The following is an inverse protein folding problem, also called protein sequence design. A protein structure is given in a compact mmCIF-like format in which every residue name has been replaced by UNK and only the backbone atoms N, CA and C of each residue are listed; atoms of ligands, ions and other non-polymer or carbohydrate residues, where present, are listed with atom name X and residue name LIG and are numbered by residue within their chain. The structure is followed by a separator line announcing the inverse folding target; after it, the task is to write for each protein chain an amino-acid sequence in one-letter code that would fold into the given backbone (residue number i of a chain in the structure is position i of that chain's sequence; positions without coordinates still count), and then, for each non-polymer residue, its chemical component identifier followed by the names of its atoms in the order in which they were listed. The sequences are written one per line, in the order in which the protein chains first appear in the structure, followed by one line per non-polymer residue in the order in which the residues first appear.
data_IF_464674885775
#
_entry.id   IF_464674885775
#
_cell.length_a   1.000
_cell.length_b   1.000
_cell.length_c   1.000
_cell.angle_alpha   90.00
_cell.angle_beta   90.00
_cell.angle_gamma   90.00
#
_symmetry.space_group_name_H-M   'P 1'
#
loop_
_entity.id
_entity.type
_entity.pdbx_description
1 polymer ?
#
# COMPACT_ATOMS: atom_id res chain seq x y z
N UNK A 1 25.91 -2.46 22.12
CA UNK A 1 24.86 -2.32 20.99
C UNK A 1 23.65 -1.51 21.58
N UNK A 2 22.96 -0.76 21.04
CA UNK A 2 22.17 -0.13 21.67
C UNK A 2 21.12 -0.70 20.96
N UNK A 3 19.93 -0.39 21.75
CA UNK A 3 18.00 -1.00 21.57
C UNK A 3 18.22 0.29 21.30
N UNK A 4 17.46 0.41 19.97
CA UNK A 4 16.34 1.30 18.86
C UNK A 4 14.87 0.89 19.60
N UNK A 5 14.05 1.82 19.95
CA UNK A 5 12.44 1.44 19.79
C UNK A 5 12.26 1.89 18.58
N UNK A 6 11.26 0.98 18.37
CA UNK A 6 10.22 1.59 17.19
C UNK A 6 9.90 3.15 16.34
N UNK A 7 8.94 3.53 17.58
CA UNK A 7 8.91 5.14 17.34
C UNK A 7 10.27 6.12 17.21
N UNK A 8 11.57 5.92 17.52
CA UNK A 8 12.99 6.13 17.63
C UNK A 8 13.57 6.05 16.61
N UNK A 9 13.46 4.97 15.39
CA UNK A 9 13.97 4.67 14.82
C UNK A 9 12.81 5.21 13.04
N UNK A 10 11.37 5.17 13.20
CA UNK A 10 10.74 5.73 12.92
C UNK A 10 10.68 7.34 12.29
N UNK A 11 11.20 8.25 13.71
CA UNK A 11 11.27 9.52 13.84
C UNK A 11 12.39 10.41 13.19
N UNK A 12 13.88 9.45 13.08
CA UNK A 12 14.84 9.39 12.28
C UNK A 12 14.64 9.51 10.65
N UNK A 13 15.07 10.86 9.60
CA UNK A 13 15.61 10.34 8.05
C UNK A 13 16.07 9.24 7.86
N UNK A 14 15.82 8.48 7.02
CA UNK A 14 16.16 7.13 6.60
C UNK A 14 17.31 7.07 6.56
N UNK A 15 18.08 7.99 5.67
CA UNK A 15 19.17 8.03 5.14
C UNK A 15 20.49 8.35 6.40
N UNK A 16 19.94 8.43 7.57
CA UNK A 16 21.13 8.30 9.11
C UNK A 16 21.69 7.25 9.50
N UNK A 17 20.11 6.07 9.07
CA UNK A 17 20.17 4.75 9.54
C UNK A 17 20.22 3.75 8.66
N UNK A 18 20.62 3.43 7.64
CA UNK A 18 19.86 2.57 7.26
C UNK A 18 19.62 1.12 8.03
N UNK A 19 18.57 0.21 7.15
CA UNK A 19 18.26 -0.79 8.13
C UNK A 19 18.53 -1.87 7.50
N UNK A 20 19.07 -3.26 7.77
CA UNK A 20 19.58 -4.07 7.50
C UNK A 20 18.25 -5.35 8.50
N UNK A 21 18.01 -5.80 7.10
CA UNK A 21 16.65 -6.95 7.19
C UNK A 21 17.43 -8.49 7.86
N UNK A 22 17.70 -9.23 9.01
CA UNK A 22 18.46 -9.90 8.38
C UNK A 22 17.87 -11.61 8.46
N UNK A 23 16.41 -11.25 8.57
CA UNK A 23 15.59 -12.60 8.41
C UNK A 23 15.71 -13.17 7.18
N UNK A 24 15.10 -14.43 6.34
CA UNK A 24 15.17 -14.98 5.57
C UNK A 24 14.92 -14.11 4.55
N UNK A 25 15.32 -14.67 3.26
CA UNK A 25 14.94 -13.85 1.39
C UNK A 25 13.25 -13.96 1.94
N UNK A 26 13.03 -15.67 2.06
CA UNK A 26 11.38 -15.47 1.74
C UNK A 26 10.28 -14.55 2.85
N UNK A 27 10.73 -14.61 4.44
CA UNK A 27 10.16 -13.29 5.22
C UNK A 27 10.19 -12.47 4.66
N UNK A 28 11.54 -11.74 4.47
CA UNK A 28 11.74 -10.26 3.79
C UNK A 28 10.66 -10.58 2.56
N UNK A 29 10.56 -11.19 1.56
CA UNK A 29 9.60 -11.14 0.34
C UNK A 29 8.30 -10.85 1.03
N UNK A 30 7.66 -11.71 2.00
CA UNK A 30 6.75 -11.84 2.70
C UNK A 30 6.14 -10.72 2.89
N UNK A 31 6.88 -9.79 3.52
CA UNK A 31 6.73 -8.42 3.59
C UNK A 31 7.72 -8.00 4.67
N UNK A 32 8.24 -6.44 4.57
CA UNK A 32 9.70 -5.86 4.83
C UNK A 32 9.31 -4.12 5.53
N UNK A 33 10.01 -3.29 6.22
CA UNK A 33 10.07 -2.49 6.83
C UNK A 33 10.58 -1.32 5.74
N UNK A 34 9.01 -0.76 4.60
CA UNK A 34 10.07 0.34 3.66
C UNK A 34 11.34 0.74 3.90
N UNK A 35 12.63 0.78 2.86
CA UNK A 35 13.33 1.32 3.03
C UNK A 35 14.81 0.14 3.22
N UNK A 36 14.13 -0.58 4.22
CA UNK A 36 15.23 -2.19 4.60
C UNK A 36 15.96 -2.80 3.50
N UNK A 37 17.14 -2.67 3.92
CA UNK A 37 18.25 -3.71 3.28
C UNK A 37 18.24 -5.36 3.51
N UNK A 38 17.71 -6.16 2.93
CA UNK A 38 17.82 -7.45 2.88
C UNK A 38 19.30 -7.88 3.01
N UNK A 39 19.80 -8.70 4.65
CA UNK A 39 21.17 -9.30 4.74
C UNK A 39 20.86 -10.46 5.93
N UNK A 40 20.23 -11.72 4.88
CA UNK A 40 19.96 -12.71 5.93
C UNK A 40 20.99 -13.57 6.31
N UNK A 41 20.69 -13.54 7.73
CA UNK A 41 21.65 -14.81 8.62
C UNK A 41 21.14 -15.92 7.87
N UNK A 42 19.96 -16.49 7.40
CA UNK A 42 19.71 -17.82 6.83
C UNK A 42 19.20 -17.86 5.35
N UNK A 43 19.33 -18.64 4.60
CA UNK A 43 18.49 -19.11 3.57
C UNK A 43 17.22 -19.21 4.22
N UNK A 44 16.49 -19.76 3.23
CA UNK A 44 15.15 -20.12 3.65
C UNK A 44 14.90 -21.68 4.25
N UNK A 45 16.26 -22.41 3.45
CA UNK A 45 15.89 -23.89 3.63
C UNK A 45 16.97 -23.89 5.49
N UNK A 46 17.80 -23.45 5.33
CA UNK A 46 18.47 -23.08 6.72
C UNK A 46 17.69 -22.51 7.72
N UNK A 47 17.07 -21.80 7.17
CA UNK A 47 16.19 -21.04 8.43
C UNK A 47 14.66 -22.21 9.22
N UNK A 48 13.91 -22.79 7.76
CA UNK A 48 13.39 -24.06 8.11
C UNK A 48 14.04 -24.96 8.81
N UNK A 49 15.36 -25.27 8.83
CA UNK A 49 15.94 -26.63 9.94
C UNK A 49 16.54 -26.15 11.01
N UNK A 50 16.51 -24.68 11.17
CA UNK A 50 17.16 -23.96 12.64
C UNK A 50 15.42 -23.96 13.06
N UNK A 51 14.49 -23.65 12.66
CA UNK A 51 13.30 -23.44 12.95
C UNK A 51 12.66 -24.79 13.53
N UNK A 52 12.76 -25.60 12.36
CA UNK A 52 12.66 -27.24 13.03
C UNK A 52 12.78 -27.55 14.25
N UNK A 53 14.40 -27.32 14.30
CA UNK A 53 14.83 -28.07 16.02
C UNK A 53 14.65 -27.12 16.92
N UNK A 54 14.61 -26.27 16.51
CA UNK A 54 13.94 -25.33 17.96
C UNK A 54 12.49 -25.62 18.26
N UNK A 55 11.64 -26.02 17.65
CA UNK A 55 10.33 -26.67 17.91
C UNK A 55 10.90 -27.95 18.40
N UNK A 56 10.97 -28.57 17.63
CA UNK A 56 11.29 -30.22 18.37
C UNK A 56 12.47 -30.61 19.26
N UNK A 57 13.75 -29.79 19.04
CA UNK A 57 14.45 -30.42 19.80
C UNK A 57 15.35 -29.35 21.34
N UNK A 58 14.56 -27.96 20.90
CA UNK A 58 14.68 -26.91 21.94
C UNK A 58 15.85 -26.11 21.58
N UNK A 59 16.22 -25.04 22.31
CA UNK A 59 16.59 -23.68 21.60
C UNK A 59 18.16 -23.95 21.63
N UNK A 60 18.85 -24.87 22.56
CA UNK A 60 20.12 -24.83 22.48
C UNK A 60 20.43 -25.81 21.22
N UNK A 61 19.57 -26.61 20.96
CA UNK A 61 20.42 -27.83 19.92
C UNK A 61 20.43 -26.74 18.61
N UNK A 62 18.86 -25.74 18.51
CA UNK A 62 18.64 -24.92 17.35
C UNK A 62 20.10 -23.79 17.24
N UNK A 63 20.53 -23.46 18.39
CA UNK A 63 21.60 -22.35 18.40
C UNK A 63 22.80 -22.83 18.14
N UNK A 64 22.86 -23.62 18.40
CA UNK A 64 24.34 -24.36 17.89
C UNK A 64 24.71 -24.85 16.24
N UNK A 65 22.94 -25.30 16.07
CA UNK A 65 22.67 -25.33 14.55
C UNK A 65 22.52 -24.36 13.56
N UNK A 66 22.47 -22.97 13.73
CA UNK A 66 22.16 -21.89 13.48
C UNK A 66 24.01 -21.22 13.89
N UNK A 67 24.91 -21.40 14.25
CA UNK A 67 26.06 -21.25 14.72
C UNK A 67 26.96 -21.88 13.62
N UNK A 68 26.74 -23.21 13.38
CA UNK A 68 27.47 -23.75 12.26
C UNK A 68 27.02 -23.69 10.50
N UNK A 69 25.94 -22.84 10.71
CA UNK A 69 25.18 -22.20 9.45
C UNK A 69 26.12 -21.22 9.38
N UNK A 70 25.59 -19.93 10.04
CA UNK A 70 25.96 -18.51 9.91
C UNK A 70 27.56 -18.48 10.41
N UNK A 71 28.43 -19.21 11.34
CA UNK A 71 29.84 -19.40 10.92
C UNK A 71 31.19 -19.77 9.60
N UNK A 72 30.13 -20.48 9.16
CA UNK A 72 30.83 -20.58 7.56
C UNK A 72 30.39 -18.95 7.04
N UNK A 73 29.98 -18.16 7.07
CA UNK A 73 29.23 -17.20 6.39
C UNK A 73 30.27 -15.78 6.89
N UNK A 74 30.66 -15.74 7.89
CA UNK A 74 30.71 -14.92 8.97
C UNK A 74 31.43 -13.36 8.12
N UNK A 75 32.61 -13.71 6.65
CA UNK A 75 32.98 -12.68 5.78
C UNK A 75 32.26 -12.16 5.24
N UNK A 76 31.30 -13.00 4.60
CA UNK A 76 30.12 -12.63 3.72
C UNK A 76 29.66 -11.45 3.96
N UNK A 77 28.64 -11.55 5.32
CA UNK A 77 27.81 -10.99 6.15
C UNK A 77 28.76 -8.92 6.35
N UNK A 78 30.12 -9.55 6.59
CA UNK A 78 31.19 -8.16 6.72
C UNK A 78 31.24 -7.14 5.71
N UNK A 79 30.73 -8.18 4.22
CA UNK A 79 31.48 -7.69 3.19
C UNK A 79 29.79 -7.17 2.50
N UNK A 80 28.84 -8.27 2.69
CA UNK A 80 27.65 -7.54 1.95
C UNK A 80 27.60 -6.38 2.85
N UNK A 81 27.23 -6.79 4.12
CA UNK A 81 27.00 -5.26 4.93
C UNK A 81 27.46 -3.77 4.17
N UNK A 82 28.48 -3.85 4.19
CA UNK A 82 29.69 -2.70 3.59
C UNK A 82 28.63 -2.07 2.03
N UNK A 83 28.69 -3.60 1.42
CA UNK A 83 28.25 -3.31 -0.16
C UNK A 83 27.11 -2.34 0.27
N UNK A 84 26.12 -3.21 1.41
CA UNK A 84 24.69 -3.08 0.90
C UNK A 84 24.57 -1.23 1.77
N UNK A 85 25.69 -0.62 2.45
CA UNK A 85 25.50 0.24 3.35
C UNK A 85 26.77 1.26 3.34
N UNK A 86 27.16 1.74 1.33
CA UNK A 86 28.36 2.45 1.63
C UNK A 86 28.63 3.31 2.28
N UNK A 87 29.67 3.68 2.66
CA UNK A 87 29.99 5.19 3.57
C UNK A 87 29.04 5.12 5.15
N UNK A 88 28.53 4.62 5.24
CA UNK A 88 27.52 4.50 6.59
C UNK A 88 28.28 3.68 7.37
N UNK A 89 28.70 4.32 8.88
CA UNK A 89 28.84 4.04 10.36
C UNK A 89 27.85 3.26 10.93
N UNK A 90 26.61 4.23 11.11
CA UNK A 90 25.57 3.84 11.73
C UNK A 90 24.67 3.11 10.81
N UNK A 91 24.38 1.88 10.97
CA UNK A 91 23.20 0.73 11.09
C UNK A 91 22.67 0.61 11.92
N UNK A 92 21.05 0.27 11.51
CA UNK A 92 20.39 -0.56 12.67
C UNK A 92 20.11 -1.79 11.90
N UNK A 93 19.74 -2.91 12.15
CA UNK A 93 19.18 -4.07 12.30
C UNK A 93 17.99 -5.02 12.91
N UNK A 94 17.62 -5.64 12.49
CA UNK A 94 16.62 -6.49 13.32
C UNK A 94 16.18 -7.73 12.26
N UNK A 95 15.19 -8.70 13.27
CA UNK A 95 14.93 -9.69 12.83
C UNK A 95 13.73 -9.59 13.48
N UNK A 96 12.88 -10.98 13.86
CA UNK A 96 11.43 -10.76 13.30
C UNK A 96 10.79 -10.24 14.79
N UNK A 97 12.08 -10.58 15.90
CA UNK A 97 11.60 -10.34 17.60
C UNK A 97 12.57 -9.43 18.06
N UNK A 98 13.46 -8.90 17.42
CA UNK A 98 15.13 -8.42 17.84
C UNK A 98 16.11 -8.93 18.69
N UNK A 99 15.75 -10.82 18.64
CA UNK A 99 16.23 -11.43 19.90
C UNK A 99 17.61 -12.69 18.85
N UNK A 100 18.43 -13.24 18.98
CA UNK A 100 18.96 -13.75 18.43
C UNK A 100 19.47 -13.73 17.25
N UNK A 101 18.92 -13.84 16.19
CA UNK A 101 19.07 -13.50 15.19
C UNK A 101 20.12 -12.33 14.95
N UNK A 102 19.21 -11.02 14.89
CA UNK A 102 19.89 -10.01 14.60
C UNK A 102 21.00 -9.66 15.77
N UNK A 103 20.91 -9.91 16.76
CA UNK A 103 21.98 -9.79 18.10
C UNK A 103 22.82 -10.12 17.89
N UNK A 104 23.35 -11.94 17.20
CA UNK A 104 24.52 -12.09 16.82
C UNK A 104 25.17 -11.27 15.58
N UNK A 105 24.40 -10.78 14.44
CA UNK A 105 24.68 -10.75 13.67
C UNK A 105 24.72 -8.56 13.75
N UNK A 106 24.48 -8.14 14.80
CA UNK A 106 24.73 -6.95 15.04
C UNK A 106 25.80 -7.21 15.76
N UNK A 107 26.41 -7.85 17.07
CA UNK A 107 27.65 -8.23 17.41
C UNK A 107 28.84 -8.62 16.36
N UNK A 108 28.52 -8.72 15.43
CA UNK A 108 29.80 -9.30 14.49
C UNK A 108 29.88 -7.91 13.46
N UNK A 109 29.06 -7.51 13.58
CA UNK A 109 28.87 -5.69 12.45
C UNK A 109 29.93 -4.86 13.58
N UNK A 110 29.03 -5.08 14.77
CA UNK A 110 29.87 -3.51 15.74
C UNK A 110 31.47 -4.09 15.91
N UNK A 111 31.70 -5.52 15.87
CA UNK A 111 33.35 -5.46 16.03
C UNK A 111 34.08 -5.59 14.67
N UNK A 112 32.88 -5.41 13.29
CA UNK A 112 33.92 -5.23 12.19
C UNK A 112 34.01 -3.54 12.07
N UNK A 113 33.38 -2.54 13.54
CA UNK A 113 33.55 -0.84 13.00
C UNK A 113 32.58 -0.28 12.64
N UNK A 114 30.74 -1.21 12.36
CA UNK A 114 30.02 -0.39 12.39
C UNK A 114 29.26 -0.06 13.68
N UNK A 115 28.47 0.88 13.89
CA UNK A 115 27.85 1.71 14.88
C UNK A 115 26.88 1.14 14.81
N UNK A 116 26.07 -0.27 15.81
CA UNK A 116 24.56 -0.87 15.68
C UNK A 116 24.21 -0.95 15.94
N UNK A 117 23.07 -0.31 16.08
CA UNK A 117 21.85 -0.36 16.68
C UNK A 117 20.57 -1.58 16.41
N UNK A 118 20.21 -2.15 17.48
CA UNK A 118 19.46 -3.04 17.25
C UNK A 118 17.56 -3.15 17.54
N UNK A 119 16.82 -2.71 16.28
CA UNK A 119 15.53 -2.72 16.52
C UNK A 119 14.48 -3.39 17.81
N UNK A 120 14.17 -2.78 18.58
CA UNK A 120 13.78 -3.57 20.01
C UNK A 120 12.28 -4.15 19.41
N UNK A 121 12.11 -5.55 19.70
CA UNK A 121 11.29 -6.46 19.33
C UNK A 121 10.77 -6.77 17.96
N UNK A 122 12.19 -5.94 17.10
CA UNK A 122 12.32 -6.44 15.83
C UNK A 122 10.84 -6.20 14.95
N UNK A 123 10.56 -6.70 13.49
CA UNK A 123 9.70 -6.58 12.86
C UNK A 123 7.94 -6.88 13.30
N UNK A 124 8.24 -7.97 14.52
CA UNK A 124 6.91 -7.86 14.56
C UNK A 124 6.34 -6.76 15.65
N UNK A 125 7.44 -5.55 16.24
CA UNK A 125 6.66 -4.96 17.31
C UNK A 125 6.94 -3.77 15.91
N UNK A 126 7.50 -3.57 15.21
CA UNK A 126 7.00 -2.98 14.36
C UNK A 126 5.56 -2.44 13.18
N UNK A 127 5.25 -3.97 12.91
CA UNK A 127 3.72 -4.10 12.70
C UNK A 127 2.67 -3.76 13.90
N UNK A 128 2.90 -4.04 14.80
CA UNK A 128 2.08 -3.80 16.09
C UNK A 128 1.84 -2.22 16.12
N UNK A 129 3.53 -1.20 16.02
CA UNK A 129 3.51 -0.29 16.04
C UNK A 129 2.59 0.74 14.89
N UNK A 130 3.00 0.29 14.03
CA UNK A 130 1.95 0.56 12.61
C UNK A 130 0.36 0.35 12.89
N UNK A 131 -0.10 -0.53 13.14
CA UNK A 131 -1.63 -1.29 13.23
C UNK A 131 -2.27 -0.04 14.70
N UNK A 132 -1.45 0.73 15.40
CA UNK A 132 -2.15 1.32 16.53
C UNK A 132 -1.63 2.62 15.92
N UNK A 133 -0.88 3.41 14.75
CA UNK A 133 -1.07 4.48 14.55
C UNK A 133 -2.42 4.86 13.63
N UNK A 134 -2.33 3.58 12.70
CA UNK A 134 -3.53 3.91 11.90
C UNK A 134 -4.40 4.31 12.41
N UNK A 135 -4.74 4.04 13.70
CA UNK A 135 -6.23 4.20 14.60
C UNK A 135 -5.99 5.23 15.51
N UNK A 136 -4.89 5.83 16.09
CA UNK A 136 -4.24 6.73 16.73
C UNK A 136 -3.89 8.06 16.21
N UNK A 137 -2.95 7.97 15.41
CA UNK A 137 -1.97 9.06 14.53
C UNK A 137 -3.63 10.01 13.83
N UNK A 138 -3.25 11.69 14.56
CA UNK A 138 -4.42 12.75 14.20
C UNK A 138 -4.12 12.63 12.43
N UNK A 139 -4.48 13.19 11.66
CA UNK A 139 -4.54 13.40 10.39
C UNK A 139 -6.18 14.17 10.01
N UNK A 140 -6.25 15.41 9.12
CA UNK A 140 -7.31 15.87 8.72
C UNK A 140 -7.50 15.28 7.15
N UNK A 141 -8.54 14.24 7.38
CA UNK A 141 -8.64 13.44 5.69
C UNK A 141 -9.91 13.95 5.61
N UNK A 142 -10.11 14.53 3.97
CA UNK A 142 -10.89 14.45 2.86
C UNK A 142 -11.07 13.71 2.22
N UNK A 143 -12.83 12.74 2.38
CA UNK A 143 -12.61 11.33 1.56
C UNK A 143 -13.14 12.13 -0.04
N UNK A 144 -12.61 12.10 -1.26
CA UNK A 144 -13.25 11.81 -2.51
C UNK A 144 -13.66 11.01 -2.97
N UNK A 145 -15.08 11.24 -3.49
CA UNK A 145 -16.20 10.23 -3.64
C UNK A 145 -16.69 10.78 -5.05
N UNK A 146 -16.94 9.88 -5.55
CA UNK A 146 -17.57 9.99 -7.02
C UNK A 146 -17.43 8.46 -7.76
N UNK A 147 -18.62 8.28 -8.42
CA UNK A 147 -18.71 7.10 -9.35
C UNK A 147 -17.49 6.56 -10.40
N UNK A 148 -17.63 5.42 -10.81
CA UNK A 148 -16.62 4.48 -11.48
C UNK A 148 -16.42 5.83 -13.32
N UNK A 149 -15.55 6.23 -13.45
CA UNK A 149 -14.85 6.90 -14.61
C UNK A 149 -15.18 8.06 -14.35
N UNK A 150 -15.44 8.72 -12.70
CA UNK A 150 -15.90 10.08 -12.70
C UNK A 150 -14.24 10.87 -13.13
N UNK A 151 -12.97 10.03 -12.53
CA UNK A 151 -11.55 10.95 -12.99
C UNK A 151 -10.42 11.07 -11.70
N UNK A 152 -11.10 10.65 -10.33
CA UNK A 152 -11.01 10.99 -9.38
C UNK A 152 -9.26 10.87 -9.05
N UNK A 153 -8.75 9.53 -9.40
CA UNK A 153 -7.24 9.41 -9.67
C UNK A 153 -6.46 10.36 -10.54
N UNK A 154 -6.98 11.05 -11.43
CA UNK A 154 -6.45 11.74 -12.22
C UNK A 154 -6.41 13.58 -11.32
N UNK A 155 -7.39 13.71 -11.22
CA UNK A 155 -7.89 14.72 -9.79
C UNK A 155 -6.95 14.76 -8.64
N UNK A 156 -7.27 13.90 -8.46
CA UNK A 156 -6.03 13.81 -7.01
C UNK A 156 -4.39 13.53 -7.17
N UNK A 157 -4.14 12.91 -8.59
CA UNK A 157 -2.98 13.45 -9.20
C UNK A 157 -2.60 14.96 -8.96
N UNK A 158 -3.43 15.90 -9.72
CA UNK A 158 -3.76 17.59 -9.87
C UNK A 158 -3.69 18.00 -8.64
N UNK A 159 -4.34 17.71 -7.74
CA UNK A 159 -4.17 18.41 -6.23
C UNK A 159 -2.91 18.07 -5.98
N UNK A 160 -2.42 16.55 -6.14
CA UNK A 160 -0.74 16.89 -5.61
C UNK A 160 -0.35 18.03 -6.28
N UNK A 161 -0.14 18.07 -7.55
CA UNK A 161 0.87 18.62 -8.13
C UNK A 161 0.37 20.46 -7.98
N UNK A 162 -0.82 20.40 -7.10
CA UNK A 162 -0.75 22.07 -6.62
C UNK A 162 -0.50 22.18 -5.39
N UNK A 163 0.09 21.26 -4.61
CA UNK A 163 0.44 20.90 -3.13
C UNK A 163 -0.19 20.38 -2.17
N UNK A 164 -1.33 19.80 -2.65
CA UNK A 164 -2.34 19.38 -1.70
C UNK A 164 -1.44 18.00 -1.38
N UNK A 165 -2.05 17.27 -0.17
CA UNK A 165 -1.71 16.26 0.22
C UNK A 165 -2.71 15.02 0.11
N UNK A 166 -2.66 13.96 -0.70
CA UNK A 166 -2.76 12.96 -1.13
C UNK A 166 -2.44 11.53 -0.47
N UNK A 167 -3.04 10.81 0.11
CA UNK A 167 -2.77 9.44 0.78
C UNK A 167 -3.42 8.53 -0.66
N UNK A 168 -3.04 8.12 -1.41
CA UNK A 168 -3.00 7.06 -2.89
C UNK A 168 -3.06 5.68 -2.45
N UNK A 169 -4.65 5.51 -2.51
CA UNK A 169 -4.92 4.03 -1.57
C UNK A 169 -4.41 3.16 -2.86
N UNK A 170 -5.29 3.48 -4.27
CA UNK A 170 -4.83 2.84 -5.38
C UNK A 170 -3.64 2.59 -5.65
N UNK A 171 -2.99 3.43 -6.18
CA UNK A 171 -1.54 3.69 -6.32
C UNK A 171 -0.86 3.13 -5.77
N UNK A 172 -0.87 2.75 -3.87
CA UNK A 172 -0.04 1.84 -2.70
C UNK A 172 -0.81 0.49 -3.00
N UNK A 173 -2.14 -0.11 -3.39
CA UNK A 173 -2.48 -1.16 -3.71
C UNK A 173 -2.21 -1.73 -5.30
N UNK A 174 -1.44 -0.93 -5.63
CA UNK A 174 -1.40 -1.30 -7.33
C UNK A 174 -2.44 -2.09 -8.15
N UNK A 175 -3.75 -1.49 -7.74
CA UNK A 175 -5.37 -1.75 -8.13
C UNK A 175 -6.18 -0.50 -7.93
N UNK A 176 -6.96 0.10 -9.40
CA UNK A 176 -7.78 0.56 -9.14
C UNK A 176 -9.26 0.37 -8.78
N UNK A 177 -9.72 -0.50 -7.56
CA UNK A 177 -10.97 -1.06 -6.91
C UNK A 177 -11.73 -1.18 -8.26
N UNK A 178 -11.70 -1.37 -8.81
CA UNK A 178 -12.68 -2.10 -9.82
C UNK A 178 -11.75 -3.86 -10.24
N UNK A 179 -12.95 -4.34 -11.08
CA UNK A 179 -12.61 -5.78 -11.73
C UNK A 179 -11.85 -5.23 -13.24
N UNK A 180 -11.72 -4.01 -13.57
CA UNK A 180 -10.70 -3.95 -14.18
C UNK A 180 -9.53 -2.79 -14.17
N UNK A 181 -9.46 -2.95 -12.25
CA UNK A 181 -8.57 -2.48 -11.68
C UNK A 181 -6.80 -2.55 -11.69
N UNK A 182 -7.05 -3.99 -12.24
CA UNK A 182 -5.39 -4.84 -12.41
C UNK A 182 -4.60 -4.36 -13.58
N UNK A 183 -5.69 -3.45 -14.55
CA UNK A 183 -5.43 -3.40 -15.94
C UNK A 183 -4.00 -2.01 -15.98
N UNK A 184 -2.93 -2.82 -16.67
CA UNK A 184 -2.10 -1.61 -16.47
C UNK A 184 -0.99 -1.52 -15.58
N UNK A 185 -1.69 -1.98 -13.98
CA UNK A 185 -0.18 -2.02 -12.64
C UNK A 185 0.25 -3.51 -12.98
N UNK A 186 1.24 -3.40 -12.22
CA UNK A 186 1.97 -4.28 -11.44
C UNK A 186 1.46 -5.43 -10.33
N UNK A 187 2.08 -6.20 -10.03
CA UNK A 187 1.21 -7.11 -9.63
C UNK A 187 0.99 -6.17 -7.96
N UNK A 188 -0.45 -7.02 -7.84
CA UNK A 188 -0.17 -6.28 -5.96
C UNK A 188 0.63 -6.49 -5.12
N UNK A 189 0.89 -5.99 -3.94
CA UNK A 189 1.66 -6.30 -2.79
C UNK A 189 0.66 -7.44 -2.38
N UNK A 190 1.22 -8.06 -1.26
CA UNK A 190 0.33 -8.84 -0.50
C UNK A 190 0.10 -8.02 0.80
N UNK A 191 -1.10 -8.65 1.65
CA UNK A 191 -1.58 -7.52 2.31
C UNK A 191 -0.17 -6.90 2.92
N UNK A 192 0.70 -7.80 4.24
CA UNK A 192 1.28 -7.06 5.19
C UNK A 192 2.35 -5.97 4.57
N UNK A 193 2.63 -6.00 2.93
CA UNK A 193 3.82 -5.08 2.58
C UNK A 193 2.59 -3.97 1.90
N UNK A 194 1.31 -4.18 1.47
CA UNK A 194 0.71 -3.06 1.55
C UNK A 194 0.34 -2.46 2.53
N UNK A 195 0.25 -2.65 3.66
CA UNK A 195 0.13 -2.45 4.95
C UNK A 195 1.29 -1.36 5.42
N UNK A 196 2.40 -1.66 5.02
CA UNK A 196 3.88 -1.28 5.54
C UNK A 196 4.15 -0.36 4.97
N UNK A 197 3.89 -0.20 3.30
CA UNK A 197 4.34 1.13 2.28
C UNK A 197 2.51 2.21 2.53
N UNK A 198 1.58 1.50 3.08
CA UNK A 198 0.90 2.08 3.41
C UNK A 198 0.60 3.00 4.60
N UNK A 199 1.37 3.10 5.26
CA UNK A 199 1.74 3.37 6.87
C UNK A 199 2.74 4.45 6.45
N UNK A 200 4.43 4.09 5.15
CA UNK A 200 5.11 4.94 5.26
C UNK A 200 4.84 5.86 4.45
N UNK A 201 3.68 6.11 3.75
CA UNK A 201 3.05 7.27 2.91
C UNK A 201 2.48 8.16 4.37
N UNK A 202 1.65 7.21 4.55
CA UNK A 202 0.63 7.74 5.85
C UNK A 202 1.45 8.64 7.53
N UNK A 203 2.77 8.11 7.60
CA UNK A 203 3.51 8.76 8.44
C UNK A 203 4.20 10.25 7.95
N UNK A 204 4.43 10.12 6.29
CA UNK A 204 4.99 11.33 5.83
C UNK A 204 4.27 12.35 5.63
N UNK A 205 2.73 12.52 5.87
CA UNK A 205 1.94 13.53 5.78
C UNK A 205 2.04 13.95 7.40
N UNK A 206 1.73 15.59 6.98
CA UNK A 206 1.68 16.72 7.99
C UNK A 206 0.14 16.72 8.36
N UNK A 207 -0.06 16.66 9.95
CA UNK A 207 -1.04 16.49 10.65
C UNK A 207 -2.10 17.55 10.44
N UNK A 208 -1.32 18.67 10.53
CA UNK A 208 -2.04 19.96 10.35
C UNK A 208 -2.62 20.39 8.89
N UNK A 209 -2.20 19.84 8.26
CA UNK A 209 -2.66 20.07 7.10
C UNK A 209 -4.03 18.61 6.62
N UNK A 210 -4.94 19.30 5.28
CA UNK A 210 -5.86 17.87 4.93
C UNK A 210 -5.58 17.00 3.91
N UNK A 211 -5.79 15.83 3.97
CA UNK A 211 -5.18 14.83 3.12
C UNK A 211 -6.38 14.12 2.10
N UNK A 212 -6.18 14.44 1.36
CA UNK A 212 -7.23 14.30 -0.19
C UNK A 212 -7.26 12.52 0.00
N UNK A 213 -8.29 11.49 0.43
CA UNK A 213 -8.09 10.14 -0.16
C UNK A 213 -9.75 9.46 -0.88
N UNK A 214 -9.15 8.79 -1.64
CA UNK A 214 -10.54 8.04 -2.61
C UNK A 214 -11.51 7.37 -1.60
N UNK A 215 -12.52 7.57 -2.08
CA UNK A 215 -13.46 6.86 -1.22
C UNK A 215 -13.25 5.08 -1.90
N UNK A 216 -12.62 4.62 -1.51
CA UNK A 216 -12.61 3.13 -1.79
C UNK A 216 -13.22 2.30 -0.75
N UNK A 217 -13.58 1.00 -1.04
CA UNK A 217 -14.20 -0.16 -0.10
C UNK A 217 -12.97 -0.39 0.78
N UNK A 218 -13.23 -1.21 1.41
CA UNK A 218 -12.39 -2.08 3.04
C UNK A 218 -11.15 -2.55 2.08
N UNK A 219 -11.74 -3.40 1.02
CA UNK A 219 -10.70 -4.12 0.20
C UNK A 219 -10.80 -3.92 -1.41
N UNK A 220 -8.94 -3.73 -1.59
CA UNK A 220 -8.71 -2.86 -2.76
C UNK A 220 -7.96 -4.20 -3.39
N UNK A 221 -8.71 -4.50 -4.74
CA UNK A 221 -8.21 -6.06 -4.86
C UNK A 221 -8.01 -6.84 -4.15
N UNK A 222 -6.83 -7.58 -3.99
CA UNK A 222 -6.76 -8.49 -2.53
C UNK A 222 -5.84 -8.21 -1.00
N UNK A 223 -6.15 -6.86 -1.15
CA UNK A 223 -5.51 -6.06 0.32
C UNK A 223 -6.74 -5.48 0.68
N UNK A 224 -6.42 -5.07 1.94
CA UNK A 224 -7.37 -4.36 3.04
C UNK A 224 -6.97 -3.45 3.45
N UNK A 225 -7.91 -2.39 3.63
CA UNK A 225 -7.21 -1.33 4.60
C UNK A 225 -7.20 -1.60 6.20
N UNK A 226 -5.93 -1.33 7.13
CA UNK A 226 -6.03 -1.17 8.28
C UNK A 226 -7.42 -0.75 8.99
N UNK A 227 -8.53 -1.66 9.70
CA UNK A 227 -9.52 -1.24 10.54
C UNK A 227 -9.80 0.23 11.15
N UNK A 228 -8.47 0.40 11.64
CA UNK A 228 -8.15 2.20 12.68
C UNK A 228 -8.36 2.90 11.20
N UNK A 229 -7.42 2.85 10.81
CA UNK A 229 -7.76 3.91 9.07
C UNK A 229 -9.57 3.94 8.35
N UNK A 230 -9.76 2.80 8.10
CA UNK A 230 -10.97 2.58 7.48
C UNK A 230 -11.76 3.16 7.89
N UNK A 231 -12.41 2.92 9.78
CA UNK A 231 -13.22 3.09 9.99
C UNK A 231 -13.25 4.85 10.55
N UNK A 232 -11.94 5.33 10.13
CA UNK A 232 -11.69 7.14 10.05
C UNK A 232 -12.14 7.79 9.29
N UNK A 233 -11.83 7.28 7.75
CA UNK A 233 -12.50 7.52 6.64
C UNK A 233 -13.74 7.54 6.54
N UNK A 234 -14.17 6.67 7.00
CA UNK A 234 -16.02 6.48 6.65
C UNK A 234 -16.33 7.47 7.32
N UNK A 235 -15.94 8.47 8.45
CA UNK A 235 -16.37 9.26 9.26
C UNK A 235 -15.91 10.28 9.24
N UNK A 236 -14.77 10.89 7.77
CA UNK A 236 -14.35 12.10 7.70
C UNK A 236 -15.47 12.64 6.12
N UNK A 237 -15.32 14.17 6.07
CA UNK A 237 -16.12 14.58 5.69
C UNK A 237 -15.82 14.21 4.11
N UNK A 238 -16.94 13.89 3.23
CA UNK A 238 -16.59 13.25 1.75
C UNK A 238 -17.05 14.40 0.71
N UNK A 239 -16.35 14.61 0.11
CA UNK A 239 -16.49 15.82 -1.56
C UNK A 239 -17.18 14.63 -2.20
N UNK A 240 -18.25 14.68 -2.42
CA UNK A 240 -18.72 13.62 -4.02
C UNK A 240 -19.10 14.55 -5.01
N UNK A 241 -17.78 13.88 -6.27
CA UNK A 241 -17.60 14.59 -7.29
C UNK A 241 -18.56 13.90 -8.41
N UNK A 242 -19.73 14.81 -9.11
CA UNK A 242 -20.83 14.28 -9.59
C UNK A 242 -20.12 14.61 -11.32
N UNK A 243 -19.90 13.42 -12.13
CA UNK A 243 -19.74 13.90 -13.75
C UNK A 243 -20.56 12.86 -14.65
N UNK A 244 -21.32 13.77 -15.42
CA UNK A 244 -22.32 13.16 -16.33
C UNK A 244 -21.94 11.89 -16.81
N UNK A 245 -22.61 11.32 -17.53
CA UNK A 245 -22.52 9.85 -17.72
C UNK A 245 -21.70 9.70 -18.95
N UNK A 246 -22.11 10.52 -20.06
CA UNK A 246 -21.64 10.50 -21.02
C UNK A 246 -20.13 10.70 -21.09
N UNK A 247 -19.38 11.79 -20.18
CA UNK A 247 -18.30 12.22 -19.61
C UNK A 247 -17.48 10.71 -19.42
N UNK A 248 -18.26 10.10 -18.68
CA UNK A 248 -17.45 8.73 -17.51
C UNK A 248 -17.06 8.20 -18.28
N UNK A 249 -18.45 7.30 -19.36
CA UNK A 249 -18.02 6.53 -20.45
C UNK A 249 -17.00 6.97 -21.58
N UNK A 250 -16.64 8.43 -21.93
CA UNK A 250 -15.24 8.76 -22.72
C UNK A 250 -13.99 8.63 -21.74
N UNK A 251 -13.92 9.39 -20.97
CA UNK A 251 -13.05 8.65 -19.96
C UNK A 251 -12.52 7.23 -19.14
N UNK A 252 -13.40 6.11 -19.59
CA UNK A 252 -13.20 5.22 -19.61
C UNK A 252 -12.69 4.30 -20.49
N UNK A 253 -13.30 4.69 -21.78
CA UNK A 253 -12.89 4.46 -23.19
C UNK A 253 -11.91 5.14 -23.68
N UNK A 254 -10.86 6.32 -23.16
CA UNK A 254 -9.98 6.56 -23.41
C UNK A 254 -8.53 5.94 -22.27
N UNK A 255 -9.06 5.95 -20.94
CA UNK A 255 -8.24 4.90 -19.98
C UNK A 255 -7.86 3.42 -20.42
N UNK A 256 -8.95 2.79 -20.86
CA UNK A 256 -9.32 1.58 -21.05
C UNK A 256 -9.04 0.92 -22.44
N UNK A 257 -9.19 2.39 -23.04
CA UNK A 257 -9.32 1.36 -24.92
C UNK A 257 -8.49 0.70 -25.61
N UNK A 258 -6.75 0.95 -24.98
CA UNK A 258 -5.68 0.86 -25.20
C UNK A 258 -5.27 -0.61 -24.85
N UNK A 259 -6.04 -1.43 -23.97
CA UNK A 259 -5.56 -2.55 -23.61
C UNK A 259 -6.44 -3.71 -24.48
N UNK A 260 -5.36 -5.01 -24.53
CA UNK A 260 -6.04 -5.98 -25.43
C UNK A 260 -7.34 -6.54 -25.04
N UNK A 261 -8.33 -6.56 -26.00
CA UNK A 261 -9.67 -7.07 -25.85
C UNK A 261 -9.88 -8.32 -24.64
N UNK A 262 -8.73 -9.37 -25.27
CA UNK A 262 -9.06 -10.56 -24.40
C UNK A 262 -8.16 -10.42 -22.45
N UNK A 263 -8.38 -9.22 -22.60
CA UNK A 263 -7.44 -8.67 -20.81
C UNK A 263 -9.26 -7.99 -20.40
N UNK A 264 -9.84 -7.08 -21.51
CA UNK A 264 -10.98 -6.18 -21.11
C UNK A 264 -12.35 -7.35 -21.39
N UNK A 265 -12.07 -8.48 -21.88
CA UNK A 265 -13.22 -9.27 -21.85
C UNK A 265 -12.82 -10.06 -20.30
N UNK A 266 -11.98 -10.74 -19.78
CA UNK A 266 -11.44 -11.42 -18.69
C UNK A 266 -11.98 -10.81 -17.47
N UNK A 267 -12.15 -9.26 -17.58
CA UNK A 267 -12.39 -8.41 -16.58
C UNK A 267 -13.91 -8.42 -16.39
N UNK A 268 -14.86 -8.24 -17.99
CA UNK A 268 -16.02 -8.44 -18.03
C UNK A 268 -16.34 -10.22 -17.08
N UNK A 269 -15.76 -11.04 -17.23
CA UNK A 269 -16.26 -12.56 -16.93
C UNK A 269 -16.04 -12.27 -15.52
N UNK A 270 -15.03 -11.60 -14.79
CA UNK A 270 -15.22 -11.60 -13.14
C UNK A 270 -16.20 -11.03 -12.49
N UNK A 271 -17.32 -10.27 -13.22
CA UNK A 271 -18.61 -10.04 -12.58
C UNK A 271 -19.66 -10.07 -13.69
N UNK A 272 -19.44 -11.24 -14.05
CA UNK A 272 -20.54 -11.87 -14.89
C UNK A 272 -21.87 -12.02 -14.26
N UNK A 273 -21.47 -12.87 -12.72
CA UNK A 273 -22.49 -13.25 -11.92
C UNK A 273 -23.28 -12.08 -11.61
N UNK A 274 -23.14 -10.87 -11.11
CA UNK A 274 -23.27 -9.50 -10.86
C UNK A 274 -24.00 -8.93 -11.95
N UNK A 275 -23.45 -8.72 -13.11
CA UNK A 275 -23.63 -7.95 -14.25
C UNK A 275 -25.33 -8.92 -15.31
N UNK A 276 -24.92 -10.25 -14.76
CA UNK A 276 -26.21 -11.14 -15.76
C UNK A 276 -25.35 -11.70 -17.20
N UNK A 277 -25.70 -12.82 -17.61
CA UNK A 277 -25.05 -13.40 -19.06
C UNK A 277 -26.07 -12.61 -20.13
N UNK A 278 -27.31 -12.09 -20.39
CA UNK A 278 -27.05 -10.92 -21.59
C UNK A 278 -26.52 -9.80 -21.81
N UNK A 279 -26.04 -9.16 -20.49
CA UNK A 279 -25.46 -7.83 -20.50
C UNK A 279 -23.88 -8.17 -20.99
N UNK A 280 -23.34 -9.19 -20.31
CA UNK A 280 -22.49 -10.13 -20.46
C UNK A 280 -22.05 -9.97 -21.90
N UNK A 281 -22.63 -11.09 -22.56
CA UNK A 281 -23.08 -11.06 -23.46
C UNK A 281 -22.52 -9.91 -24.63
N UNK A 282 -23.84 -9.31 -24.25
CA UNK A 282 -24.07 -7.42 -25.37
C UNK A 282 -22.86 -6.90 -25.02
N UNK A 283 -21.96 -6.47 -23.84
CA UNK A 283 -20.46 -6.17 -23.66
C UNK A 283 -19.35 -6.97 -24.39
N UNK A 284 -18.96 -8.22 -24.45
CA UNK A 284 -18.07 -9.11 -25.77
C UNK A 284 -18.44 -8.57 -26.47
N UNK A 285 -19.78 -8.82 -27.11
CA UNK A 285 -19.57 -8.55 -28.39
C UNK A 285 -19.54 -7.01 -28.73
N UNK A 286 -19.97 -6.05 -28.40
CA UNK A 286 -19.21 -4.85 -28.35
C UNK A 286 -17.93 -4.49 -28.24
N UNK A 287 -16.81 -4.80 -27.17
CA UNK A 287 -15.35 -5.03 -27.29
C UNK A 287 -14.70 -6.02 -28.44
N UNK A 288 -15.52 -6.99 -29.12
CA UNK A 288 -15.01 -7.73 -29.98
C UNK A 288 -15.28 -6.76 -31.19
N UNK A 289 -16.28 -6.18 -31.72
CA UNK A 289 -17.01 -5.02 -32.57
C UNK A 289 -15.89 -3.55 -32.18
N UNK A 290 -15.00 -3.45 -31.48
CA UNK A 290 -14.57 -2.14 -31.32
C UNK A 290 -15.07 -0.63 -30.78
N UNK A 291 -16.18 -1.65 -30.31
CA UNK A 291 -17.75 -0.58 -29.63
C UNK A 291 -17.17 -0.21 -27.96
N UNK A 292 -15.80 0.37 -27.70
CA UNK A 292 -15.48 0.31 -26.03
C UNK A 292 -16.69 0.98 -25.27
N UNK A 293 -17.51 2.49 -26.35
CA UNK A 293 -18.41 3.13 -25.44
C UNK A 293 -19.09 2.29 -25.40
N UNK A 294 -19.94 1.45 -25.80
CA UNK A 294 -21.06 0.60 -25.32
C UNK A 294 -20.91 -0.79 -24.36
N UNK A 295 -19.39 -1.15 -24.72
CA UNK A 295 -19.18 -1.88 -22.92
C UNK A 295 -18.71 -1.12 -21.79
N UNK A 296 -18.48 0.28 -22.02
CA UNK A 296 -18.22 0.55 -20.70
C UNK A 296 -19.66 1.39 -19.94
N UNK A 297 -20.46 1.86 -20.96
CA UNK A 297 -21.77 2.45 -20.77
C UNK A 297 -22.48 0.70 -19.81
N UNK A 298 -22.42 -0.41 -20.84
CA UNK A 298 -22.95 -1.57 -19.55
C UNK A 298 -22.13 -1.59 -18.21
N UNK A 299 -20.94 -1.85 -18.71
CA UNK A 299 -19.77 -1.99 -16.91
C UNK A 299 -20.25 -0.87 -16.16
N UNK A 300 -20.51 0.21 -16.35
CA UNK A 300 -21.09 1.77 -15.70
C UNK A 300 -22.48 1.39 -15.24
N UNK A 301 -23.46 1.06 -15.79
CA UNK A 301 -25.02 0.49 -15.29
C UNK A 301 -24.71 -0.38 -13.84
N UNK A 302 -23.70 -1.01 -13.71
CA UNK A 302 -23.71 -1.83 -13.29
C UNK A 302 -22.84 -1.50 -11.83
N UNK A 303 -21.98 -0.60 -12.22
CA UNK A 303 -20.78 0.26 -11.18
C UNK A 303 -21.56 0.90 -10.18
N UNK A 304 -22.45 1.95 -10.98
CA UNK A 304 -23.18 3.02 -10.06
C UNK A 304 -24.43 2.14 -9.37
N UNK A 305 -25.06 1.37 -9.65
CA UNK A 305 -25.98 0.64 -8.61
C UNK A 305 -24.93 0.33 -7.11
N UNK A 306 -23.69 -0.30 -7.40
CA UNK A 306 -22.66 -1.13 -6.36
C UNK A 306 -22.18 0.45 -5.43
N UNK A 307 -21.89 1.47 -5.84
CA UNK A 307 -21.36 2.30 -6.02
C UNK A 307 -22.30 3.34 -4.61
N UNK A 308 -23.88 3.70 -5.09
CA UNK A 308 -24.76 3.78 -4.43
C UNK A 308 -24.95 3.63 -3.07
N UNK A 309 -25.18 1.92 -3.18
CA UNK A 309 -25.18 1.28 -2.28
C UNK A 309 -23.67 1.20 -0.82
N UNK A 310 -22.84 1.33 -1.62
CA UNK A 310 -21.28 1.25 -0.65
C UNK A 310 -21.35 2.70 0.09
N UNK A 311 -21.52 3.85 -0.42
CA UNK A 311 -21.71 5.31 -0.48
C UNK A 311 -22.76 5.50 1.03
N UNK A 312 -23.77 5.03 0.86
CA UNK A 312 -24.67 5.06 1.63
C UNK A 312 -24.93 4.40 2.77
N UNK A 313 -23.52 3.59 3.09
CA UNK A 313 -23.18 2.87 4.24
C UNK A 313 -21.98 3.50 5.16
N UNK A 314 -21.74 4.61 4.39
CA UNK A 314 -20.85 5.19 5.13
C UNK A 314 -21.32 6.66 6.24
N UNK A 315 -20.64 7.11 7.63
CA UNK A 315 -21.20 7.93 8.30
C UNK A 315 -20.55 9.06 7.70
N UNK A 316 -20.63 9.56 6.68
CA UNK A 316 -19.54 10.64 6.53
C UNK A 316 -20.31 11.94 6.93
N UNK A 317 -19.72 12.75 7.60
CA UNK A 317 -19.97 14.40 7.78
C UNK A 317 -18.96 15.48 7.78
N UNK A 318 -19.05 16.40 7.32
CA UNK A 318 -20.34 16.62 6.07
C UNK A 318 -20.06 15.83 4.55
N UNK A 319 -21.49 15.65 3.87
CA UNK A 319 -21.44 15.64 2.71
C UNK A 319 -21.60 16.65 1.59
N UNK A 320 -20.80 16.78 0.70
CA UNK A 320 -20.68 18.05 0.00
C UNK A 320 -20.58 17.30 -1.47
N UNK A 321 -21.58 18.21 -2.27
CA UNK A 321 -21.38 17.71 -3.61
C UNK A 321 -21.00 18.73 -4.67
N UNK A 322 -20.34 18.01 -5.89
CA UNK A 322 -19.83 19.29 -6.69
C UNK A 322 -20.10 18.29 -7.85
N UNK A 323 -20.79 19.38 -8.83
CA UNK A 323 -21.12 18.58 -10.01
C UNK A 323 -20.01 19.51 -11.10
N UNK A 324 -19.62 18.63 -11.71
CA UNK A 324 -18.58 18.89 -12.61
C UNK A 324 -18.84 18.04 -14.65
N UNK A 325 -18.98 18.63 -15.35
CA UNK A 325 -19.47 18.70 -16.32
C UNK A 325 -17.78 18.84 -17.60
N UNK A 326 -17.32 19.11 -16.93
CA UNK A 326 -15.36 19.36 -17.35
C UNK A 326 -14.68 18.33 -17.99
N UNK A 327 -13.77 18.05 -18.57
CA UNK A 327 -13.26 17.21 -19.15
C UNK A 327 -11.51 17.74 -18.64
N UNK A 328 -11.53 18.26 -17.84
CA UNK A 328 -10.16 19.35 -17.44
C UNK A 328 -9.89 18.98 -16.39
N UNK A 329 -9.25 17.59 -15.53
CA UNK A 329 -8.92 17.45 -14.35
C UNK A 329 -8.28 18.59 -13.29
N UNK A 330 -7.59 19.14 -14.04
CA UNK A 330 -6.63 20.81 -13.08
C UNK A 330 -7.87 21.66 -12.82
N UNK A 331 -9.15 21.94 -13.54
CA UNK A 331 -9.97 22.51 -13.14
C UNK A 331 -10.88 22.22 -12.37
N UNK A 332 -11.18 21.11 -12.15
CA UNK A 332 -12.04 20.06 -11.47
C UNK A 332 -11.10 20.01 -9.82
N UNK A 333 -9.94 19.91 -10.02
CA UNK A 333 -9.10 19.95 -8.89
C UNK A 333 -8.93 21.14 -7.97
N UNK A 334 -9.20 22.21 -8.99
CA UNK A 334 -8.90 23.56 -8.22
C UNK A 334 -10.62 23.75 -7.75
N UNK A 335 -11.39 23.75 -8.47
CA UNK A 335 -12.81 23.50 -7.66
C UNK A 335 -13.18 22.88 -6.68
N UNK A 336 -12.39 21.76 -6.25
CA UNK A 336 -12.11 21.18 -5.46
C UNK A 336 -11.77 21.59 -3.99
N UNK A 337 -10.46 21.97 -4.26
CA UNK A 337 -10.08 23.05 -3.42
C UNK A 337 -10.14 24.17 -3.01
N UNK A 338 -10.73 24.79 -3.95
CA UNK A 338 -11.57 26.09 -3.38
C UNK A 338 -12.66 25.79 -2.55
N UNK A 339 -13.83 24.57 -2.80
CA UNK A 339 -14.97 24.26 -2.16
C UNK A 339 -14.48 23.97 -0.88
N UNK A 340 -13.18 23.09 -0.76
CA UNK A 340 -12.85 22.49 0.64
C UNK A 340 -12.09 23.43 1.74
N UNK A 341 -11.83 24.96 1.27
CA UNK A 341 -11.01 26.18 1.40
C UNK A 341 -12.58 26.76 2.18
N UNK A 342 -13.84 26.80 1.38
CA UNK A 342 -15.16 27.24 1.26
C UNK A 342 -15.89 26.75 2.89
N UNK A 343 -15.29 25.45 2.49
CA UNK A 343 -15.73 24.43 3.86
C UNK A 343 -15.19 24.46 5.28
N UNK A 344 -13.83 24.88 5.38
CA UNK A 344 -12.88 24.65 6.03
C UNK A 344 -12.21 23.45 6.31
N UNK A 345 -12.78 22.47 5.19
CA UNK A 345 -12.06 21.23 5.23
C UNK A 345 -10.19 21.14 5.53
#
# INVERSE_FOLDING_TARGET
MRKLPVNEYLEKEWGDYPLLDVRSPGEFEAGHIPGALSLPLFSDEERAIVGTLYKQKGPEIAFQKGLEVAGQKLPWYVEEARRLVPGSQKIAVHCWRGGQRSGSLAWLLSFSGFDVSVLEGGYKAYRRYIHEQFGERPFRSVVLGGATGSGKTAVLKALREMGEQVLDLEGIAHHKGSAFGALGETPQPNVEQFENELFHAFKALDTDRRVWVENESRSIGRVFLPEGLWHRLQRSPLVQLEVPFENRVAYLVEVYGTFPVGSLEASFLRIEKKLGGQHLKTALQALQSGDYATAAAIALKYYDKTYAYTTSKGDFDPIIHLYDSSKDHTQTALRLKQLADEHGL
#
